data_IF_194187463794
#
_entry.id   IF_194187463794
#
_cell.length_a   1.000
_cell.length_b   1.000
_cell.length_c   1.000
_cell.angle_alpha   90.00
_cell.angle_beta   90.00
_cell.angle_gamma   90.00
#
_symmetry.space_group_name_H-M   'P 1'
#
loop_
_entity.id
_entity.type
_entity.pdbx_description
1 polymer ?
#
# COMPACT_ATOMS: atom_id res chain seq x y z
N UNK A 1 -5.76 6.74 -3.51
CA UNK A 1 -5.92 7.32 -4.69
C UNK A 1 -5.95 6.24 -5.87
N UNK A 2 -6.45 7.15 -6.76
CA UNK A 2 -6.73 6.56 -8.08
C UNK A 2 -6.12 7.00 -9.47
N UNK A 3 -5.54 6.15 -10.33
CA UNK A 3 -4.72 6.96 -11.70
C UNK A 3 -4.75 5.69 -12.82
N UNK A 4 -5.44 6.16 -13.76
CA UNK A 4 -5.81 5.74 -14.85
C UNK A 4 -4.77 5.70 -15.69
N UNK A 5 -4.70 4.91 -17.17
CA UNK A 5 -3.27 4.97 -17.80
C UNK A 5 -1.82 4.70 -17.28
N UNK A 6 -0.86 5.03 -18.11
CA UNK A 6 0.33 4.20 -17.62
C UNK A 6 1.22 5.85 -17.02
N UNK A 7 1.79 4.69 -15.97
CA UNK A 7 2.61 6.09 -15.02
C UNK A 7 2.78 5.54 -13.37
N UNK A 8 3.75 6.13 -12.66
CA UNK A 8 3.97 5.94 -11.24
C UNK A 8 3.46 6.56 -10.05
N UNK A 9 2.77 6.04 -9.37
CA UNK A 9 1.84 6.36 -8.25
C UNK A 9 2.99 5.96 -6.56
N UNK A 10 3.30 7.09 -6.39
CA UNK A 10 3.93 6.86 -5.17
C UNK A 10 2.74 7.99 -4.18
N UNK A 11 2.63 6.94 -2.88
CA UNK A 11 2.47 7.46 -1.63
C UNK A 11 2.92 7.10 -0.42
N UNK A 12 3.31 8.34 0.61
CA UNK A 12 3.88 8.20 1.71
C UNK A 12 2.78 8.61 2.67
N UNK A 13 2.54 8.04 3.83
CA UNK A 13 1.48 7.95 4.57
C UNK A 13 2.40 8.03 6.64
N UNK A 14 2.22 8.93 7.16
CA UNK A 14 3.09 8.89 8.58
C UNK A 14 2.03 8.98 9.23
N UNK A 15 1.93 8.17 10.57
CA UNK A 15 1.17 8.35 11.78
C UNK A 15 1.78 8.32 13.35
N UNK A 16 1.42 9.18 13.90
CA UNK A 16 1.72 9.02 15.21
C UNK A 16 0.44 9.44 16.43
N UNK A 17 1.01 8.44 17.38
CA UNK A 17 -0.53 8.72 18.41
C UNK A 17 -1.38 7.22 18.90
N UNK A 18 -3.07 7.66 18.56
CA UNK A 18 -4.05 6.43 18.64
C UNK A 18 -4.30 6.81 17.66
N UNK A 19 -5.12 5.77 16.82
CA UNK A 19 -5.89 5.42 15.84
C UNK A 19 -5.84 4.81 15.09
N UNK A 20 -6.64 4.58 13.42
CA UNK A 20 -6.83 3.76 12.42
C UNK A 20 -6.31 4.35 11.30
N UNK A 21 -5.18 3.70 10.80
CA UNK A 21 -5.09 4.51 9.80
C UNK A 21 -5.85 3.43 8.32
N UNK A 22 -6.28 4.27 7.87
CA UNK A 22 -6.99 3.54 5.96
C UNK A 22 -6.78 3.60 4.97
N UNK A 23 -5.86 2.95 4.05
CA UNK A 23 -5.51 3.51 2.41
C UNK A 23 -5.77 2.95 1.68
N UNK A 24 -6.61 3.70 0.57
CA UNK A 24 -7.04 2.38 -0.69
C UNK A 24 -6.42 3.28 -1.93
N UNK A 25 -5.94 2.59 -2.64
CA UNK A 25 -4.84 2.61 -4.08
C UNK A 25 -5.82 1.43 -5.24
N UNK A 26 -6.21 2.20 -6.04
CA UNK A 26 -6.10 1.75 -7.33
C UNK A 26 -5.45 2.77 -8.23
N UNK A 27 -4.98 1.45 -9.34
CA UNK A 27 -4.17 1.82 -10.73
C UNK A 27 -4.87 0.98 -11.95
N UNK A 28 -4.95 1.17 -12.78
CA UNK A 28 -5.01 0.97 -13.81
C UNK A 28 -4.79 1.01 -15.28
N UNK A 29 -3.80 0.46 -15.61
CA UNK A 29 -2.74 0.67 -17.34
C UNK A 29 -1.07 -0.04 -16.57
N UNK A 30 -0.95 0.56 -17.17
CA UNK A 30 1.02 -0.04 -17.22
C UNK A 30 1.41 0.91 -16.10
N UNK A 31 2.38 0.63 -15.22
CA UNK A 31 3.34 1.31 -14.08
C UNK A 31 3.72 0.96 -12.89
N UNK A 32 4.07 1.77 -12.02
CA UNK A 32 4.82 0.99 -10.61
C UNK A 32 3.84 1.80 -9.71
N UNK A 33 3.28 1.04 -8.46
CA UNK A 33 2.80 1.45 -7.69
C UNK A 33 3.69 1.38 -6.49
N UNK A 34 4.09 2.44 -5.45
CA UNK A 34 4.66 2.28 -4.28
C UNK A 34 3.89 2.78 -3.20
N UNK A 35 4.20 2.18 -1.84
CA UNK A 35 3.28 2.62 -1.02
C UNK A 35 4.23 2.67 0.17
N UNK A 36 4.44 3.41 0.69
CA UNK A 36 5.19 3.73 2.26
C UNK A 36 4.35 4.04 3.73
N UNK A 37 3.98 2.75 4.27
CA UNK A 37 3.52 3.49 5.59
C UNK A 37 4.14 3.44 6.86
N UNK A 38 4.32 4.48 7.60
CA UNK A 38 4.67 4.58 8.62
C UNK A 38 3.75 4.65 9.77
N UNK A 39 3.66 3.65 11.14
CA UNK A 39 3.05 4.07 11.91
C UNK A 39 3.63 4.38 13.37
N UNK A 40 3.31 5.00 14.44
CA UNK A 40 3.65 4.98 15.76
C UNK A 40 2.52 4.68 16.60
N UNK A 41 2.48 3.80 17.75
CA UNK A 41 1.33 3.34 18.88
C UNK A 41 0.60 2.65 18.72
N UNK A 42 -0.52 2.77 19.17
CA UNK A 42 -1.09 1.57 19.28
C UNK A 42 -2.36 1.79 18.27
N UNK A 43 -2.05 1.36 17.34
CA UNK A 43 -2.97 1.85 16.12
C UNK A 43 -3.04 0.69 14.97
N UNK A 44 -4.32 0.57 14.56
CA UNK A 44 -4.58 -0.04 12.98
C UNK A 44 -4.31 0.00 12.29
N UNK A 45 -3.88 -0.56 11.02
CA UNK A 45 -3.24 -0.05 9.86
C UNK A 45 -4.22 -0.75 9.05
N UNK A 46 -5.02 -0.48 7.75
CA UNK A 46 -5.49 -0.74 6.72
C UNK A 46 -5.37 -0.60 5.40
N UNK A 47 -4.63 -1.27 4.91
CA UNK A 47 -3.90 -1.02 3.58
C UNK A 47 -5.11 -1.78 2.14
N UNK A 48 -5.53 -1.37 1.67
CA UNK A 48 -5.80 -1.82 0.03
C UNK A 48 -5.16 -1.37 -0.99
N UNK A 49 -4.51 -2.08 -1.55
CA UNK A 49 -4.06 -1.92 -2.89
C UNK A 49 -5.02 -2.25 -4.16
N UNK A 50 -5.57 -2.41 -5.19
CA UNK A 50 -5.98 -2.82 -6.35
C UNK A 50 -4.39 -2.23 -7.68
N UNK A 51 -4.32 -2.88 -8.38
CA UNK A 51 -3.60 -2.75 -9.75
C UNK A 51 -4.31 -4.14 -11.11
N UNK A 52 -4.66 -3.11 -11.78
CA UNK A 52 -4.97 -4.16 -13.21
C UNK A 52 -4.20 -3.61 -13.90
N UNK A 53 -3.57 -4.56 -14.88
CA UNK A 53 -2.61 -4.34 -16.06
C UNK A 53 -1.41 -4.80 -15.59
N UNK A 54 -0.40 -4.54 -16.31
CA UNK A 54 1.06 -4.89 -16.05
C UNK A 54 1.80 -3.34 -15.32
N UNK A 55 2.51 -3.96 -14.40
CA UNK A 55 3.56 -3.04 -13.65
C UNK A 55 3.83 -3.91 -12.68
N UNK A 56 4.68 -3.31 -11.40
CA UNK A 56 5.13 -3.70 -10.46
C UNK A 56 4.09 -2.99 -9.35
N UNK A 57 3.84 -3.19 -7.85
CA UNK A 57 3.63 -3.48 -6.73
C UNK A 57 4.52 -3.37 -5.83
N UNK A 58 4.83 -1.91 -4.87
CA UNK A 58 6.01 -2.04 -4.06
C UNK A 58 5.15 -1.68 -2.46
N UNK A 59 5.28 -2.35 -1.36
CA UNK A 59 4.27 -1.96 -0.04
C UNK A 59 5.60 -2.27 0.67
N UNK A 60 5.47 -1.01 1.26
CA UNK A 60 6.29 -0.89 2.87
C UNK A 60 5.93 -0.14 3.83
N UNK A 61 5.35 -1.48 4.83
CA UNK A 61 4.17 -0.78 5.74
C UNK A 61 5.45 -0.94 7.12
N UNK A 62 5.95 -0.10 8.22
CA UNK A 62 6.47 -0.35 9.36
C UNK A 62 5.45 0.37 10.67
N UNK A 63 5.39 -0.94 11.53
CA UNK A 63 4.59 -0.47 12.45
C UNK A 63 5.05 -0.56 13.90
N UNK A 64 5.39 0.78 14.53
CA UNK A 64 6.04 0.76 16.00
C UNK A 64 4.93 0.48 17.18
N UNK A 65 4.72 -0.12 17.95
CA UNK A 65 3.60 -0.47 18.76
C UNK A 65 2.55 -1.53 18.80
N UNK A 66 1.50 -1.51 18.96
CA UNK A 66 0.73 -2.60 19.83
C UNK A 66 -0.44 -2.71 19.14
N UNK A 67 -0.99 -2.26 17.88
CA UNK A 67 -1.85 -2.12 17.06
C UNK A 67 -2.01 -3.45 15.74
N UNK A 68 -2.84 -3.54 15.15
CA UNK A 68 -2.51 -4.45 14.14
C UNK A 68 -2.57 -3.85 12.73
N UNK A 69 -1.90 -4.91 11.87
CA UNK A 69 -1.84 -4.60 10.53
C UNK A 69 -2.76 -5.38 9.50
N UNK A 70 -3.12 -5.08 8.83
CA UNK A 70 -4.34 -5.67 7.70
C UNK A 70 -3.96 -4.87 6.30
N UNK A 71 -2.99 -5.93 5.38
CA UNK A 71 -2.93 -5.81 4.01
C UNK A 71 -3.35 -6.55 3.08
N UNK A 72 -3.84 -5.78 1.72
CA UNK A 72 -4.83 -6.55 0.61
C UNK A 72 -4.21 -5.76 -0.53
N UNK A 73 -3.94 -6.50 -1.19
CA UNK A 73 -3.10 -6.57 -2.35
C UNK A 73 -3.29 -7.16 -3.32
N UNK A 74 -3.88 -6.61 -4.86
CA UNK A 74 -4.78 -7.37 -5.21
C UNK A 74 -4.14 -6.75 -6.98
N UNK A 75 -3.32 -7.70 -7.58
CA UNK A 75 -2.96 -7.29 -8.78
C UNK A 75 -3.23 -8.41 -9.93
N UNK A 76 -4.00 -7.67 -10.78
CA UNK A 76 -4.29 -8.54 -12.23
C UNK A 76 -3.91 -8.00 -13.75
N UNK A 77 -2.98 -9.13 -14.14
CA UNK A 77 -2.80 -8.72 -15.32
C UNK A 77 -0.73 -8.78 -15.70
N UNK A 78 -0.04 -9.39 -14.45
CA UNK A 78 1.28 -9.94 -15.04
C UNK A 78 1.51 -10.84 -13.19
N UNK A 79 2.37 -11.81 -13.32
CA UNK A 79 2.95 -12.60 -12.53
C UNK A 79 3.76 -12.03 -10.89
N UNK A 80 4.47 -10.99 -11.29
CA UNK A 80 5.57 -9.99 -10.39
C UNK A 80 4.84 -9.18 -9.59
N UNK A 81 4.18 -9.94 -9.18
CA UNK A 81 3.43 -8.92 -7.39
C UNK A 81 4.81 -8.98 -6.50
N UNK A 82 6.14 -8.42 -6.45
CA UNK A 82 6.68 -8.31 -5.16
C UNK A 82 6.39 -8.16 -3.78
N UNK A 83 5.57 -8.76 -3.15
CA UNK A 83 5.45 -8.31 -1.92
C UNK A 83 6.70 -8.37 -0.85
N UNK A 84 6.75 -7.06 -0.15
CA UNK A 84 7.85 -7.02 0.27
C UNK A 84 6.63 -6.89 2.13
N UNK A 85 7.93 -7.43 2.72
CA UNK A 85 7.70 -7.78 4.14
C UNK A 85 7.16 -5.98 5.17
N UNK A 86 5.99 -6.36 5.77
CA UNK A 86 5.43 -5.72 7.03
C UNK A 86 6.09 -6.04 8.11
N UNK A 87 7.17 -4.79 8.33
CA UNK A 87 7.78 -5.18 9.65
C UNK A 87 7.32 -4.60 10.53
#
# INVERSE_FOLDING_TARGET
CVQDGSGELFLRCVQDGSGELFLQCVQDGSGELFLQCVQDGSEELFLRCVQDGSGELFLRCVQDGSGELFLRCVQDGSPDAKRFLAV
#
